data_IF_639449985924
#
_entry.id   IF_639449985924
#
_cell.length_a   1.000
_cell.length_b   1.000
_cell.length_c   1.000
_cell.angle_alpha   90.00
_cell.angle_beta   90.00
_cell.angle_gamma   90.00
#
_symmetry.space_group_name_H-M   'P 1'
#
loop_
_entity.id
_entity.type
_entity.pdbx_description
1 polymer ?
#
# COMPACT_ATOMS: atom_id res chain seq x y z
N UNK A 1 30.79 -2.37 -4.54
CA UNK A 1 29.92 -2.51 -5.77
C UNK A 1 28.79 -1.55 -5.87
N UNK A 2 28.28 -1.20 -6.93
CA UNK A 2 26.94 -0.45 -6.81
C UNK A 2 25.98 -1.12 -6.90
N UNK A 3 25.16 -0.43 -5.57
CA UNK A 3 24.08 -1.41 -5.20
C UNK A 3 22.36 -0.42 -5.27
N UNK A 4 21.68 -1.35 -5.57
CA UNK A 4 20.25 -0.79 -5.34
C UNK A 4 19.66 -0.37 -4.36
N UNK A 5 18.62 0.48 -3.94
CA UNK A 5 18.32 0.69 -2.84
C UNK A 5 18.21 -0.26 -2.14
N UNK A 6 17.60 -1.07 -2.40
CA UNK A 6 16.90 -1.86 -1.40
C UNK A 6 18.17 -3.24 -0.93
N UNK A 7 19.24 -3.41 -1.57
CA UNK A 7 20.90 -3.41 -0.68
C UNK A 7 21.21 -2.35 0.34
N UNK A 8 21.27 -0.98 -0.01
CA UNK A 8 21.53 -0.03 0.95
C UNK A 8 20.88 -0.16 1.95
N UNK A 9 19.64 0.09 1.74
CA UNK A 9 18.63 -0.20 3.32
C UNK A 9 18.85 -1.62 4.02
N UNK A 10 19.11 -2.37 3.31
CA UNK A 10 18.64 -3.86 3.98
C UNK A 10 20.41 -3.43 4.57
N UNK A 11 21.38 -3.69 3.78
CA UNK A 11 22.75 -3.25 4.65
C UNK A 11 22.80 -2.67 6.05
N UNK A 12 22.18 -1.85 5.71
CA UNK A 12 22.52 -0.49 6.82
C UNK A 12 21.53 -1.23 7.67
N UNK A 13 20.67 -2.08 7.54
CA UNK A 13 19.92 -2.44 8.96
C UNK A 13 19.97 -3.88 9.39
N UNK A 14 21.02 -4.41 8.66
CA UNK A 14 21.46 -5.74 8.88
C UNK A 14 21.93 -5.94 10.85
N UNK A 15 21.87 -6.57 11.40
CA UNK A 15 22.71 -6.61 13.09
C UNK A 15 23.60 -7.47 12.68
N UNK A 16 22.61 -8.63 12.22
CA UNK A 16 23.80 -10.14 12.23
C UNK A 16 23.30 -10.79 11.16
N UNK A 17 23.99 -12.01 10.45
CA UNK A 17 23.51 -12.81 9.77
C UNK A 17 23.53 -13.84 10.77
N UNK A 18 22.28 -15.27 10.45
CA UNK A 18 22.31 -15.91 11.58
C UNK A 18 22.42 -17.04 10.83
N UNK A 19 22.58 -18.70 11.73
CA UNK A 19 23.15 -19.67 11.21
C UNK A 19 22.47 -20.51 10.24
N UNK A 20 21.38 -20.09 9.83
CA UNK A 20 20.46 -20.36 9.01
C UNK A 20 20.74 -19.66 7.19
N UNK A 21 21.46 -19.03 7.40
CA UNK A 21 21.92 -17.78 6.26
C UNK A 21 20.60 -16.87 6.10
N UNK A 22 19.47 -16.67 6.89
CA UNK A 22 18.94 -15.53 7.12
C UNK A 22 19.68 -13.76 7.53
N UNK A 23 19.26 -12.88 7.12
CA UNK A 23 19.33 -11.62 7.81
C UNK A 23 18.62 -11.41 9.27
N UNK A 24 19.11 -11.42 10.08
CA UNK A 24 18.50 -10.56 11.63
C UNK A 24 18.54 -9.29 10.74
N UNK A 25 17.11 -8.38 10.36
CA UNK A 25 16.91 -7.25 10.39
C UNK A 25 16.44 -6.34 11.00
N UNK A 26 16.91 -4.93 11.54
CA UNK A 26 16.29 -4.55 12.24
C UNK A 26 15.28 -3.43 11.87
N UNK A 27 14.39 -3.20 12.09
CA UNK A 27 12.84 -2.43 11.82
C UNK A 27 12.87 -1.56 12.31
N UNK A 28 12.87 -0.09 11.75
CA UNK A 28 13.03 1.18 12.04
C UNK A 28 11.88 1.30 12.55
N UNK A 29 10.65 1.50 11.45
CA UNK A 29 9.04 1.73 12.11
C UNK A 29 8.26 0.45 12.08
N UNK A 30 7.46 0.05 13.45
CA UNK A 30 6.75 -0.82 13.29
C UNK A 30 5.33 0.15 13.16
N UNK A 31 4.41 -0.65 12.50
CA UNK A 31 2.97 0.17 12.08
C UNK A 31 2.11 -1.58 12.52
N UNK A 32 0.79 -0.81 13.45
CA UNK A 32 0.03 -2.04 13.85
C UNK A 32 -1.17 -1.47 13.97
N UNK A 33 -2.58 -2.41 13.94
CA UNK A 33 -3.68 -2.56 13.66
C UNK A 33 -4.28 -3.40 14.14
N UNK A 34 -5.67 -3.19 14.53
CA UNK A 34 -6.88 -3.81 15.54
C UNK A 34 -6.69 -5.41 15.53
N UNK A 35 -6.43 -5.99 13.64
CA UNK A 35 -6.93 -7.39 13.62
C UNK A 35 -5.54 -8.34 13.91
N UNK A 36 -4.63 -7.96 13.74
CA UNK A 36 -3.08 -8.62 14.22
C UNK A 36 -2.56 -8.42 15.36
N UNK A 37 -2.67 -7.15 16.14
CA UNK A 37 -1.65 -6.96 17.39
C UNK A 37 -1.87 -7.32 18.63
N UNK A 38 -3.33 -7.54 18.82
CA UNK A 38 -3.73 -8.27 20.16
C UNK A 38 -2.54 -9.55 20.48
N UNK A 39 -3.29 -9.95 19.67
CA UNK A 39 -2.78 -11.58 20.41
C UNK A 39 -0.86 -11.67 20.00
N UNK A 40 -0.41 -10.63 19.20
CA UNK A 40 0.97 -10.71 19.74
C UNK A 40 1.07 -9.89 20.83
N UNK A 41 0.47 -8.68 21.12
CA UNK A 41 0.51 -8.30 22.89
C UNK A 41 0.09 -9.28 23.43
N UNK A 42 -1.10 -10.44 23.38
CA UNK A 42 -1.23 -11.54 24.35
C UNK A 42 -0.12 -12.31 25.10
N UNK A 43 0.82 -12.28 24.01
CA UNK A 43 2.15 -13.39 23.58
C UNK A 43 3.28 -12.91 24.34
N UNK A 44 3.71 -10.89 24.73
CA UNK A 44 4.21 -10.45 25.31
C UNK A 44 3.75 -10.68 26.61
N UNK A 45 3.01 -10.47 26.74
CA UNK A 45 2.45 -10.65 27.98
C UNK A 45 2.58 -12.44 28.99
N UNK A 46 2.47 -13.55 28.12
CA UNK A 46 2.48 -15.12 28.44
C UNK A 46 4.09 -14.94 28.54
N UNK A 47 5.01 -14.22 27.72
CA UNK A 47 6.29 -14.25 27.60
C UNK A 47 7.27 -13.45 29.24
N UNK A 48 6.29 -12.43 29.97
CA UNK A 48 7.19 -11.63 30.18
C UNK A 48 7.46 -10.16 30.09
N UNK A 49 7.31 -9.93 28.68
CA UNK A 49 7.98 -9.31 27.79
C UNK A 49 7.62 -7.76 27.42
N UNK A 50 8.07 -6.87 27.42
CA UNK A 50 7.70 -5.45 27.26
C UNK A 50 7.89 -5.20 25.78
N UNK A 51 7.53 -3.98 24.99
CA UNK A 51 7.77 -3.39 23.86
C UNK A 51 8.74 -2.67 23.79
N UNK A 52 9.88 -3.05 23.01
CA UNK A 52 11.60 -2.68 23.58
C UNK A 52 11.41 -1.53 22.51
N UNK A 53 11.08 -0.98 21.64
CA UNK A 53 11.11 0.24 21.36
C UNK A 53 9.56 0.81 20.91
N UNK A 54 8.67 1.40 21.75
CA UNK A 54 7.35 1.87 21.60
C UNK A 54 7.48 3.34 21.14
N UNK A 55 8.66 4.12 20.77
CA UNK A 55 8.62 5.14 19.93
C UNK A 55 8.94 4.73 19.07
N UNK A 56 8.78 3.94 18.37
CA UNK A 56 9.04 3.18 16.88
C UNK A 56 7.88 2.51 16.48
N UNK A 57 6.88 2.25 17.59
CA UNK A 57 5.54 1.45 17.08
C UNK A 57 4.24 2.38 16.92
N UNK A 58 3.45 2.44 16.11
CA UNK A 58 2.63 3.27 15.60
C UNK A 58 1.48 2.47 15.46
N UNK A 59 0.29 2.89 16.51
CA UNK A 59 -1.02 1.92 15.57
C UNK A 59 -2.34 3.22 15.11
N UNK A 60 -3.20 2.38 14.43
CA UNK A 60 -4.15 3.08 14.37
C UNK A 60 -5.43 1.70 13.92
N UNK A 61 -6.87 2.58 13.98
CA UNK A 61 -7.79 1.37 13.57
C UNK A 61 -8.56 1.53 12.51
N UNK A 62 -8.54 0.73 11.62
CA UNK A 62 -8.96 0.96 9.83
C UNK A 62 -9.79 -0.41 9.20
N UNK A 63 -9.66 -1.35 9.69
CA UNK A 63 -10.78 -2.44 9.23
C UNK A 63 -12.04 -2.91 9.97
N UNK A 64 -12.37 -2.39 10.96
CA UNK A 64 -13.42 -2.63 11.66
C UNK A 64 -14.32 -1.00 12.23
N UNK A 65 -13.80 -0.08 11.37
CA UNK A 65 -14.62 0.54 11.67
C UNK A 65 -16.09 1.03 10.90
N UNK A 66 -17.01 1.24 11.53
CA UNK A 66 -18.15 0.90 10.59
C UNK A 66 -18.46 2.26 9.92
N UNK A 67 -19.27 1.94 8.20
CA UNK A 67 -19.30 3.12 7.44
C UNK A 67 -20.40 4.46 8.19
N UNK A 68 -21.19 3.34 8.70
CA UNK A 68 -22.40 4.19 8.89
C UNK A 68 -22.53 4.89 10.69
N UNK A 69 -21.68 4.49 11.21
CA UNK A 69 -21.73 5.16 12.67
C UNK A 69 -20.05 5.37 13.11
N UNK A 70 -20.24 6.76 13.31
CA UNK A 70 -19.08 7.34 13.92
C UNK A 70 -18.74 7.40 15.26
N UNK A 71 -19.27 7.10 16.31
CA UNK A 71 -19.61 7.21 17.27
C UNK A 71 -19.99 5.66 18.63
N UNK A 72 -18.72 5.61 19.47
CA UNK A 72 -18.67 4.34 20.23
C UNK A 72 -20.16 4.10 21.47
N UNK A 73 -20.57 3.16 21.97
CA UNK A 73 -20.18 2.15 21.57
C UNK A 73 -20.75 1.61 20.16
N UNK A 74 -19.92 0.47 19.23
CA UNK A 74 -20.58 0.33 17.86
C UNK A 74 -21.58 -0.80 17.49
N UNK A 75 -22.51 -0.69 16.90
CA UNK A 75 -23.25 -2.07 17.12
C UNK A 75 -22.91 -3.84 16.68
N UNK A 76 -21.42 -3.05 16.21
CA UNK A 76 -20.85 -4.78 16.02
C UNK A 76 -20.10 -4.54 17.44
N UNK A 77 -20.36 -5.42 18.75
CA UNK A 77 -19.43 -5.94 19.54
C UNK A 77 -18.16 -6.26 19.53
N UNK A 78 -18.10 -7.13 18.52
CA UNK A 78 -16.60 -8.15 18.34
C UNK A 78 -15.83 -6.33 18.15
N UNK A 79 -16.20 -6.00 17.28
CA UNK A 79 -15.73 -4.60 16.53
C UNK A 79 -15.22 -3.39 17.42
N UNK A 80 -16.32 -3.25 18.53
CA UNK A 80 -15.93 -2.15 19.35
C UNK A 80 -14.97 -2.55 20.70
N UNK A 81 -14.92 -4.36 20.99
CA UNK A 81 -14.26 -4.74 22.00
C UNK A 81 -12.31 -4.90 20.95
N UNK A 82 -12.36 -5.22 19.94
CA UNK A 82 -11.31 -5.43 19.25
C UNK A 82 -10.60 -3.65 19.01
N UNK A 83 -11.21 -2.36 19.47
CA UNK A 83 -10.81 -1.28 19.48
C UNK A 83 -10.11 -0.75 21.08
N UNK A 84 -11.31 -1.10 21.46
CA UNK A 84 -11.04 -1.13 23.17
C UNK A 84 -9.91 -2.06 23.62
N UNK A 85 -9.52 -3.22 23.21
CA UNK A 85 -8.36 -4.36 23.28
C UNK A 85 -6.92 -2.84 23.29
N UNK A 86 -6.94 -2.68 21.70
CA UNK A 86 -6.23 -2.21 20.78
C UNK A 86 -5.68 -1.02 21.71
N UNK A 87 -6.59 -0.23 22.40
CA UNK A 87 -6.31 0.80 22.57
C UNK A 87 -5.80 0.81 23.94
N UNK A 88 -6.52 -0.17 25.25
CA UNK A 88 -5.60 -0.77 26.29
C UNK A 88 -4.15 -0.82 26.18
N UNK A 89 -4.24 -1.91 24.98
CA UNK A 89 -2.42 -2.71 24.81
C UNK A 89 -1.65 -1.25 24.30
N UNK A 90 -2.07 -0.13 23.41
CA UNK A 90 -1.40 0.58 23.33
C UNK A 90 -1.15 1.55 24.46
N UNK A 91 -1.98 1.70 25.38
CA UNK A 91 -2.00 2.51 26.99
C UNK A 91 -1.09 1.44 27.78
N UNK A 92 -1.15 0.43 27.95
CA UNK A 92 0.09 0.12 28.43
C UNK A 92 1.07 -0.05 28.20
N UNK A 93 1.63 -0.43 27.14
CA UNK A 93 3.03 -0.29 26.35
C UNK A 93 3.69 1.08 25.74
N UNK A 94 2.34 2.41 26.00
CA UNK A 94 3.28 3.14 25.56
C UNK A 94 3.26 3.44 24.07
N UNK A 95 2.31 2.73 23.40
CA UNK A 95 2.59 3.12 21.63
C UNK A 95 1.56 4.10 21.54
N UNK A 96 1.88 4.73 20.27
CA UNK A 96 1.06 5.71 19.83
C UNK A 96 -0.07 5.24 18.91
N UNK A 97 -1.06 6.11 19.38
CA UNK A 97 -2.32 5.35 18.93
C UNK A 97 -3.33 7.05 18.17
N UNK A 98 -3.27 6.73 17.10
CA UNK A 98 -4.04 7.51 16.52
C UNK A 98 -5.38 7.12 15.92
N UNK A 99 -5.99 7.16 17.32
CA UNK A 99 -7.52 6.43 17.91
C UNK A 99 -8.73 7.61 16.84
N UNK A 100 -10.04 7.46 16.96
CA UNK A 100 -11.03 7.93 16.51
C UNK A 100 -11.00 9.01 16.90
N UNK A 101 -10.63 9.63 17.85
CA UNK A 101 -11.01 11.02 18.96
C UNK A 101 -9.82 11.89 18.27
N UNK A 102 -8.58 11.25 17.68
CA UNK A 102 -7.05 12.22 17.67
C UNK A 102 -7.63 13.25 16.42
N UNK A 103 -8.58 12.76 15.60
CA UNK A 103 -8.27 13.48 14.28
C UNK A 103 -7.68 12.51 13.09
N UNK A 104 -6.49 11.77 13.27
CA UNK A 104 -5.72 11.51 12.39
C UNK A 104 -5.84 10.05 12.43
N UNK A 105 -6.67 9.32 12.63
CA UNK A 105 -7.58 7.89 12.17
C UNK A 105 -7.34 7.51 10.88
N UNK A 106 -6.92 6.50 10.11
CA UNK A 106 -6.97 6.24 9.10
C UNK A 106 -6.68 4.86 8.63
N UNK A 107 -6.58 4.47 6.97
CA UNK A 107 -6.16 3.17 6.41
C UNK A 107 -4.31 3.45 7.33
N UNK A 108 -4.18 2.31 7.93
CA UNK A 108 -2.77 2.38 8.41
C UNK A 108 -1.34 2.83 7.45
N UNK A 109 -1.85 2.33 5.98
CA UNK A 109 -0.87 2.40 4.72
C UNK A 109 -0.85 4.25 4.43
N UNK A 110 -1.85 5.03 4.97
CA UNK A 110 -2.04 6.42 4.47
C UNK A 110 -1.86 6.99 5.75
N UNK A 111 -2.38 6.89 6.93
CA UNK A 111 -1.88 7.33 8.20
C UNK A 111 -0.26 7.41 8.37
N UNK A 112 0.72 6.99 8.26
CA UNK A 112 1.72 6.64 8.24
C UNK A 112 2.80 7.39 7.43
N UNK A 113 2.38 7.77 6.02
CA UNK A 113 2.58 9.05 5.11
C UNK A 113 1.87 10.18 5.36
N UNK A 114 1.24 10.47 5.99
CA UNK A 114 0.44 11.59 6.37
C UNK A 114 1.01 12.30 7.47
N UNK A 115 1.39 11.39 8.36
CA UNK A 115 2.26 11.72 9.85
C UNK A 115 3.97 11.86 9.32
N UNK A 116 3.97 12.06 8.39
CA UNK A 116 5.33 11.37 8.09
C UNK A 116 6.46 10.54 8.67
N UNK A 117 5.47 9.69 9.34
CA UNK A 117 5.97 8.24 9.86
C UNK A 117 7.73 7.23 8.86
N UNK A 118 6.38 7.39 7.47
CA UNK A 118 7.10 6.71 6.13
C UNK A 118 8.36 7.61 5.67
N UNK A 119 9.51 6.99 5.96
CA UNK A 119 10.60 8.57 5.38
C UNK A 119 11.94 7.12 4.70
N UNK A 120 12.55 7.62 3.38
CA UNK A 120 13.06 7.31 2.61
C UNK A 120 14.47 6.50 3.58
N UNK A 121 14.82 5.32 3.26
CA UNK A 121 15.74 4.86 3.58
C UNK A 121 15.82 3.89 4.60
N UNK A 122 14.58 3.15 5.12
CA UNK A 122 14.22 3.08 6.14
C UNK A 122 13.44 1.63 6.31
N UNK A 123 13.39 0.54 7.03
CA UNK A 123 12.70 -0.50 7.02
C UNK A 123 11.31 -0.53 7.43
N UNK A 124 10.35 -0.98 7.31
CA UNK A 124 8.45 -0.81 7.46
C UNK A 124 8.40 -2.27 7.68
N UNK A 125 8.01 -2.24 8.59
CA UNK A 125 6.78 -3.75 9.18
C UNK A 125 5.27 -3.22 9.54
N UNK A 126 4.16 -4.25 8.78
CA UNK A 126 3.26 -4.08 9.43
C UNK A 126 2.59 -5.71 9.32
N UNK A 127 1.46 -5.81 10.57
CA UNK A 127 0.91 -6.94 10.60
C UNK A 127 -0.07 -7.47 9.14
N UNK A 128 -0.01 -6.70 7.98
CA UNK A 128 -0.82 -6.23 6.53
C UNK A 128 0.37 -6.26 5.22
N UNK A 129 -0.58 -6.86 4.61
CA UNK A 129 0.05 -7.34 3.45
C UNK A 129 0.81 -6.25 2.56
N UNK A 130 -0.34 -5.29 2.36
CA UNK A 130 -0.01 -4.16 1.64
C UNK A 130 0.79 -3.22 2.08
N UNK A 131 1.51 -3.12 3.44
CA UNK A 131 2.82 -2.94 3.81
C UNK A 131 4.18 -2.09 2.78
N UNK A 132 4.02 -3.11 1.20
CA UNK A 132 4.64 -2.47 0.32
C UNK A 132 4.51 -1.04 0.11
N UNK A 133 3.24 -0.50 0.39
CA UNK A 133 2.75 1.13 -0.42
C UNK A 133 3.98 2.17 0.27
N UNK A 134 4.72 1.73 1.55
CA UNK A 134 5.47 2.66 2.00
C UNK A 134 6.25 2.95 1.07
N UNK A 135 6.85 1.90 0.60
CA UNK A 135 8.34 2.09 -0.49
C UNK A 135 8.44 3.04 -1.85
N UNK A 136 7.02 3.53 -1.74
CA UNK A 136 6.48 4.71 -2.66
C UNK A 136 7.79 5.96 -1.96
N UNK A 137 8.00 5.77 -0.49
CA UNK A 137 8.76 6.90 0.13
C UNK A 137 10.48 6.39 -0.31
N UNK A 138 11.01 5.36 -1.08
CA UNK A 138 12.13 4.14 -0.89
C UNK A 138 12.06 4.10 0.57
N UNK A 139 11.22 3.13 1.01
CA UNK A 139 11.53 2.56 2.15
C UNK A 139 11.71 0.89 1.40
N UNK A 140 12.40 0.06 2.54
CA UNK A 140 11.96 -1.41 2.53
C UNK A 140 10.62 -1.83 3.38
N UNK A 141 9.75 -1.80 2.48
CA UNK A 141 8.25 -2.13 3.72
C UNK A 141 7.65 -3.66 3.03
N UNK A 142 7.55 -4.56 3.75
CA UNK A 142 6.80 -5.71 4.33
C UNK A 142 5.90 -6.26 4.89
N UNK A 143 4.92 -6.54 4.39
CA UNK A 143 3.73 -7.59 5.37
C UNK A 143 4.49 -8.68 6.51
N UNK A 144 3.71 -8.87 7.59
CA UNK A 144 4.66 -9.58 8.83
C UNK A 144 3.05 -10.04 9.44
N UNK A 145 3.52 -11.98 9.39
CA UNK A 145 2.45 -12.38 9.87
C UNK A 145 2.15 -12.17 12.11
N UNK A 146 1.25 -12.53 12.66
CA UNK A 146 1.36 -11.93 14.08
C UNK A 146 2.35 -12.64 14.75
N UNK A 147 2.94 -13.41 14.67
CA UNK A 147 4.21 -13.98 15.46
C UNK A 147 5.31 -13.22 15.28
N UNK A 148 5.59 -12.47 14.08
CA UNK A 148 6.42 -11.72 13.53
C UNK A 148 6.41 -10.45 14.25
N UNK A 149 5.02 -9.95 14.33
CA UNK A 149 4.27 -8.55 15.16
C UNK A 149 5.00 -9.18 16.41
N UNK A 150 4.36 -9.98 17.49
CA UNK A 150 5.23 -10.09 18.28
C UNK A 150 6.51 -9.80 18.11
N UNK A 151 7.64 -10.73 17.66
CA UNK A 151 8.93 -10.51 17.62
C UNK A 151 9.46 -9.04 17.23
N UNK A 152 9.03 -8.44 16.63
CA UNK A 152 9.48 -6.75 16.36
C UNK A 152 8.86 -5.99 17.28
N UNK A 153 7.79 -6.60 18.22
CA UNK A 153 7.61 -5.84 19.38
C UNK A 153 8.56 -6.12 20.65
N UNK A 154 8.77 -7.23 20.73
CA UNK A 154 10.07 -7.67 21.56
C UNK A 154 10.99 -7.32 21.21
N UNK A 155 11.78 -7.33 20.46
CA UNK A 155 13.03 -7.16 19.82
C UNK A 155 13.55 -6.32 19.04
N UNK A 156 12.20 -5.68 18.30
CA UNK A 156 13.02 -4.20 16.94
C UNK A 156 13.23 -5.39 15.57
N UNK A 157 13.72 -6.32 15.80
CA UNK A 157 14.22 -7.33 14.78
C UNK A 157 12.77 -8.50 14.29
N UNK A 158 13.70 -9.02 13.49
CA UNK A 158 13.19 -10.51 12.67
C UNK A 158 14.12 -11.05 11.86
N UNK A 159 14.14 -12.18 11.39
CA UNK A 159 14.60 -12.85 10.77
C UNK A 159 14.05 -13.13 9.22
N UNK A 160 14.92 -12.65 8.08
CA UNK A 160 13.96 -12.54 7.22
C UNK A 160 15.35 -13.28 5.62
N UNK A 161 15.28 -13.60 5.12
CA UNK A 161 16.32 -14.46 3.99
C UNK A 161 16.39 -12.87 2.71
N UNK A 162 17.15 -12.37 1.98
CA UNK A 162 17.27 -11.29 1.52
C UNK A 162 16.57 -11.59 -0.13
N UNK A 163 15.93 -10.18 -0.68
CA UNK A 163 15.27 -10.90 -2.11
C UNK A 163 15.99 -10.46 -3.01
N UNK A 164 15.83 -10.88 -4.28
CA UNK A 164 16.70 -10.47 -5.17
C UNK A 164 15.80 -9.08 -5.91
N UNK A 165 16.54 -8.39 -6.37
CA UNK A 165 15.85 -7.38 -7.05
C UNK A 165 15.42 -7.61 -8.59
N UNK A 166 14.09 -7.25 -8.62
CA UNK A 166 13.51 -7.00 -10.28
C UNK A 166 13.46 -5.40 -10.55
N UNK A 167 13.81 -4.62 -11.83
CA UNK A 167 13.51 -3.62 -11.81
C UNK A 167 12.52 -3.55 -13.30
N UNK A 168 11.44 -2.78 -12.56
CA UNK A 168 10.16 -2.84 -13.33
C UNK A 168 10.07 -1.32 -14.31
N UNK A 169 10.88 -1.21 -15.47
CA UNK A 169 10.71 0.10 -15.77
C UNK A 169 9.75 0.51 -16.82
N UNK A 170 8.86 1.19 -16.71
CA UNK A 170 7.92 1.74 -17.19
C UNK A 170 8.48 3.46 -18.35
N UNK A 171 8.34 3.30 -19.62
CA UNK A 171 9.06 4.17 -20.18
C UNK A 171 7.47 5.10 -21.07
N UNK A 172 8.28 6.33 -21.69
CA UNK A 172 7.13 7.14 -22.07
C UNK A 172 5.97 7.88 -21.26
N UNK A 173 4.55 8.20 -21.97
CA UNK A 173 3.97 9.37 -21.29
C UNK A 173 2.34 7.97 -21.75
N UNK A 174 1.62 8.10 -20.12
CA UNK A 174 0.05 7.81 -20.08
C UNK A 174 -0.58 7.87 -21.25
N UNK A 175 -1.72 7.47 -22.14
CA UNK A 175 -2.69 8.01 -23.00
C UNK A 175 -3.20 8.58 -21.67
N UNK A 176 -4.54 9.48 -22.19
CA UNK A 176 -5.52 10.08 -21.32
C UNK A 176 -6.67 9.13 -20.72
N UNK A 177 -7.18 9.16 -19.17
CA UNK A 177 -7.91 8.28 -18.73
C UNK A 177 -7.21 6.99 -17.88
N UNK A 178 -5.67 7.02 -18.05
CA UNK A 178 -4.66 6.08 -17.71
C UNK A 178 -3.98 6.67 -16.42
N UNK A 179 -4.09 5.60 -15.29
CA UNK A 179 -3.09 6.48 -13.96
C UNK A 179 -2.30 4.76 -13.48
N UNK A 180 -2.11 5.77 -12.79
CA UNK A 180 -1.02 4.08 -11.77
C UNK A 180 -1.86 3.24 -11.27
N UNK A 181 -3.19 3.28 -11.46
CA UNK A 181 -3.53 1.90 -11.12
C UNK A 181 -4.02 1.00 -12.37
N UNK A 182 -3.94 1.37 -13.37
CA UNK A 182 -3.85 1.25 -14.88
C UNK A 182 -2.64 0.21 -15.06
N UNK A 183 -1.26 1.01 -14.45
CA UNK A 183 -0.21 0.76 -14.87
C UNK A 183 0.65 -0.27 -13.63
N UNK A 184 -0.14 -0.54 -12.27
CA UNK A 184 0.32 -1.66 -11.81
C UNK A 184 -0.80 -3.13 -11.96
N UNK A 185 -1.75 -3.01 -12.26
CA UNK A 185 -2.76 -3.50 -12.86
C UNK A 185 -2.41 -4.49 -14.50
N UNK A 186 -1.98 -3.45 -15.24
CA UNK A 186 -0.88 -4.12 -16.45
C UNK A 186 0.54 -5.21 -16.11
N UNK A 187 1.12 -4.60 -15.23
CA UNK A 187 1.88 -5.08 -14.59
C UNK A 187 1.44 -6.21 -13.59
N UNK A 188 0.80 -6.69 -13.19
CA UNK A 188 0.29 -7.95 -12.40
C UNK A 188 -0.16 -8.76 -13.44
N UNK A 189 -1.26 -8.19 -14.83
CA UNK A 189 -1.65 -9.20 -15.88
C UNK A 189 -0.90 -10.00 -16.82
N UNK A 190 0.44 -8.94 -16.76
CA UNK A 190 1.55 -9.35 -17.50
C UNK A 190 2.75 -10.24 -16.90
N UNK A 191 2.93 -10.28 -15.87
CA UNK A 191 3.97 -11.05 -15.13
C UNK A 191 3.05 -12.33 -14.16
N UNK A 192 1.50 -12.45 -13.63
CA UNK A 192 0.83 -13.27 -13.21
C UNK A 192 0.89 -12.65 -11.56
N UNK A 193 0.13 -13.31 -11.54
CA UNK A 193 -0.04 -12.96 -9.69
C UNK A 193 1.33 -13.51 -8.72
N UNK A 194 2.20 -14.53 -9.26
CA UNK A 194 3.17 -15.11 -8.79
C UNK A 194 4.11 -14.62 -9.63
N UNK A 195 4.35 -13.64 -10.30
CA UNK A 195 5.53 -13.14 -11.14
C UNK A 195 6.48 -12.76 -10.03
N UNK A 196 6.09 -12.01 -9.33
CA UNK A 196 7.39 -11.21 -8.29
C UNK A 196 8.07 -12.28 -6.85
N UNK A 197 7.48 -13.61 -6.71
CA UNK A 197 8.05 -14.20 -6.02
C UNK A 197 9.16 -14.84 -5.90
N UNK A 198 9.87 -13.82 -4.80
CA UNK A 198 11.45 -14.25 -4.75
C UNK A 198 12.26 -12.79 -4.71
N UNK A 199 10.93 -11.77 -5.56
CA UNK A 199 11.85 -10.59 -5.68
C UNK A 199 11.50 -9.31 -4.98
N UNK A 200 12.11 -8.42 -4.64
CA UNK A 200 11.77 -7.23 -4.70
C UNK A 200 11.20 -6.37 -5.91
N UNK A 201 10.81 -5.35 -6.35
CA UNK A 201 10.44 -4.41 -7.23
C UNK A 201 10.84 -3.46 -7.02
N UNK A 202 11.76 -3.04 -7.78
CA UNK A 202 12.10 -1.61 -7.96
C UNK A 202 11.36 -0.98 -9.23
N UNK A 203 10.22 0.35 -8.71
CA UNK A 203 9.70 0.80 -10.22
C UNK A 203 10.60 2.23 -10.35
N UNK A 204 10.75 1.93 -11.87
CA UNK A 204 11.82 3.17 -12.24
C UNK A 204 11.42 3.37 -13.82
N UNK A 205 11.98 4.48 -14.25
CA UNK A 205 11.86 5.26 -15.75
C UNK A 205 11.07 6.23 -15.46
N UNK A 206 11.32 6.71 -16.61
CA UNK A 206 10.42 8.13 -16.46
C UNK A 206 8.51 8.41 -16.37
N UNK A 207 8.45 7.75 -16.71
CA UNK A 207 6.51 7.34 -16.18
C UNK A 207 6.73 7.11 -14.50
N UNK A 208 7.11 6.55 -14.15
CA UNK A 208 7.26 6.21 -12.90
C UNK A 208 7.61 7.79 -11.70
N UNK A 209 8.66 8.42 -12.22
CA UNK A 209 9.43 9.12 -11.81
C UNK A 209 8.58 10.73 -11.64
N UNK A 210 7.45 10.47 -13.33
CA UNK A 210 6.56 11.55 -13.89
C UNK A 210 5.35 11.79 -12.31
N UNK A 211 5.58 10.31 -11.85
CA UNK A 211 3.60 10.13 -11.05
C UNK A 211 4.45 11.04 -9.67
N UNK A 212 3.02 11.70 -9.37
CA UNK A 212 2.91 11.94 -7.96
C UNK A 212 3.28 11.14 -6.59
N UNK A 213 3.29 10.92 -5.41
CA UNK A 213 3.84 10.40 -4.35
C UNK A 213 2.35 9.71 -4.23
N UNK A 214 1.27 10.05 -4.16
CA UNK A 214 -0.21 9.16 -4.16
C UNK A 214 -0.12 8.27 -4.92
N UNK A 215 0.41 8.41 -6.44
CA UNK A 215 0.60 7.38 -7.50
C UNK A 215 1.56 6.05 -7.00
N UNK A 216 2.73 6.56 -6.54
CA UNK A 216 3.28 5.65 -6.35
C UNK A 216 3.19 4.75 -5.48
N UNK A 217 2.45 5.51 -4.29
CA UNK A 217 1.84 4.70 -3.50
C UNK A 217 1.14 3.38 -4.21
N UNK A 218 -0.33 3.98 -4.93
CA UNK A 218 -1.06 2.39 -5.63
C UNK A 218 0.24 1.61 -5.99
N UNK A 219 1.20 2.28 -6.69
CA UNK A 219 1.45 1.56 -7.28
C UNK A 219 2.24 -0.16 -6.98
N UNK A 220 3.04 0.76 -5.13
CA UNK A 220 3.87 0.02 -4.58
C UNK A 220 2.93 -0.92 -3.73
N UNK A 221 2.00 -0.30 -3.35
CA UNK A 221 0.84 -0.90 -2.04
C UNK A 221 0.06 -2.52 -3.34
N UNK A 222 0.04 -2.13 -4.60
CA UNK A 222 -0.70 -3.39 -4.99
C UNK A 222 0.64 -4.86 -5.52
N UNK A 223 2.12 -3.89 -5.03
CA UNK A 223 2.89 -5.39 -5.52
C UNK A 223 2.87 -6.77 -4.55
N UNK A 224 1.94 -6.80 -3.91
CA UNK A 224 2.17 -8.29 -2.98
C UNK A 224 0.86 -8.90 -4.08
N UNK A 225 -0.09 -8.18 -4.80
CA UNK A 225 -0.74 -9.22 -5.71
C UNK A 225 -0.03 -9.26 -7.20
N UNK A 226 1.23 -9.03 -7.57
CA UNK A 226 1.71 -9.38 -8.16
C UNK A 226 3.05 -10.73 -7.27
N UNK A 227 2.66 -10.49 -6.10
CA UNK A 227 3.87 -11.38 -5.92
C UNK A 227 4.87 -11.07 -4.87
N UNK A 228 5.71 -10.02 -5.47
CA UNK A 228 6.57 -9.25 -4.87
C UNK A 228 6.23 -8.79 -3.15
N UNK A 229 6.79 -9.27 -2.52
CA UNK A 229 6.84 -8.61 -1.09
C UNK A 229 6.84 -7.25 -0.86
N UNK A 230 8.02 -6.71 -1.67
CA UNK A 230 8.66 -5.62 -1.39
C UNK A 230 8.19 -4.70 -2.69
N UNK A 231 8.25 -3.77 -2.73
CA UNK A 231 7.95 -2.60 -4.24
C UNK A 231 8.10 -1.23 -3.62
N UNK A 232 9.30 -0.65 -4.33
CA UNK A 232 9.67 0.85 -3.81
C UNK A 232 10.29 1.66 -5.11
N UNK A 233 10.03 2.79 -5.08
CA UNK A 233 10.24 3.81 -5.87
C UNK A 233 12.06 4.40 -5.68
N UNK A 234 12.45 5.07 -5.81
CA UNK A 234 13.72 5.76 -5.75
C UNK A 234 13.25 6.91 -5.19
N UNK A 235 13.55 7.74 -3.82
CA UNK A 235 13.05 9.01 -3.52
C UNK A 235 14.11 9.91 -4.16
N UNK A 236 12.59 11.36 -4.63
CA UNK A 236 13.52 12.55 -5.11
C UNK A 236 12.27 13.37 -4.56
N UNK A 237 13.12 14.62 -5.31
CA UNK A 237 12.63 15.97 -4.95
C UNK A 237 10.85 15.61 -4.53
N UNK A 238 9.84 15.45 -5.38
CA UNK A 238 8.67 14.82 -5.04
C UNK A 238 8.48 14.34 -3.60
N UNK A 239 9.32 12.81 -3.39
CA UNK A 239 9.37 12.53 -2.17
C UNK A 239 9.68 13.77 -0.71
N UNK A 240 10.41 14.78 -0.85
CA UNK A 240 11.14 15.05 0.01
C UNK A 240 9.90 16.38 0.29
N UNK A 241 9.13 16.96 -0.88
CA UNK A 241 8.44 18.05 -0.74
C UNK A 241 6.72 17.19 -0.37
N UNK A 242 6.83 16.31 0.19
CA UNK A 242 5.99 15.29 0.66
C UNK A 242 5.86 15.39 1.88
N UNK A 243 6.61 15.04 2.52
CA UNK A 243 7.72 15.07 3.86
C UNK A 243 7.68 16.46 4.37
N UNK A 244 7.92 17.36 3.75
CA UNK A 244 8.55 18.49 4.83
C UNK A 244 6.99 19.15 5.05
N UNK A 245 7.37 19.24 6.75
CA UNK A 245 6.80 19.83 7.58
C UNK A 245 5.78 19.03 7.94
N UNK A 246 5.92 17.76 7.57
CA UNK A 246 5.39 16.45 8.15
C UNK A 246 5.49 16.43 9.49
N UNK A 247 4.32 15.74 10.35
CA UNK A 247 4.75 15.75 12.00
C UNK A 247 5.93 15.23 12.92
N UNK A 248 6.27 13.90 12.08
CA UNK A 248 7.39 13.04 12.42
C UNK A 248 8.42 13.10 11.41
N UNK A 249 8.40 14.04 10.61
CA UNK A 249 9.41 14.38 9.75
C UNK A 249 10.54 15.38 10.82
N UNK A 250 12.36 15.36 10.42
CA UNK A 250 12.92 15.91 10.91
C UNK A 250 12.69 17.66 10.52
N UNK A 251 13.16 18.61 11.59
CA UNK A 251 12.95 19.80 11.48
C UNK A 251 14.33 20.40 11.35
N UNK A 252 14.68 22.10 10.97
CA UNK A 252 15.26 22.77 10.83
C UNK A 252 16.60 22.22 10.05
N UNK A 253 17.77 21.83 11.00
CA UNK A 253 19.05 21.33 10.22
C UNK A 253 19.78 19.98 10.37
N UNK A 254 18.04 19.63 11.09
CA UNK A 254 17.91 17.77 10.94
C UNK A 254 17.38 17.75 9.99
N UNK A 255 16.45 18.59 9.42
CA UNK A 255 15.61 18.36 7.88
C UNK A 255 16.92 18.07 6.86
N UNK A 256 17.57 18.99 6.90
CA UNK A 256 18.66 19.52 5.64
C UNK A 256 19.82 18.50 6.07
N UNK A 257 20.18 17.47 7.37
CA UNK A 257 20.64 16.72 7.28
C UNK A 257 20.29 15.25 6.46
N UNK A 258 18.68 15.14 7.19
CA UNK A 258 17.77 13.92 6.46
C UNK A 258 17.93 13.84 4.41
N UNK A 259 17.86 15.43 4.09
CA UNK A 259 17.82 15.72 2.99
C UNK A 259 19.12 14.58 2.05
N UNK A 260 20.16 15.34 2.86
CA UNK A 260 21.33 14.66 2.43
C UNK A 260 21.71 13.02 2.34
N UNK A 261 21.32 12.72 3.65
CA UNK A 261 21.24 11.09 3.78
C UNK A 261 19.95 10.47 2.76
N UNK A 262 18.72 11.13 2.41
CA UNK A 262 17.76 10.25 1.80
C UNK A 262 18.23 10.30 0.00
N UNK A 263 18.89 11.54 -0.38
CA UNK A 263 19.51 11.03 -1.55
C UNK A 263 20.35 10.71 -1.62
N UNK A 264 20.88 9.61 -0.82
CA UNK A 264 22.18 8.82 -1.09
C UNK A 264 21.63 7.44 -0.98
N UNK A 265 20.34 7.20 -0.36
CA UNK A 265 19.52 6.06 -0.40
C UNK A 265 18.99 5.43 -1.88
N UNK A 266 18.89 6.54 -2.75
CA UNK A 266 18.54 5.99 -4.45
C UNK A 266 19.53 5.20 -4.49
N UNK A 267 19.15 4.19 -5.69
CA UNK A 267 20.19 2.84 -6.68
C UNK A 267 20.63 3.79 -7.02
N UNK A 268 21.95 3.07 -6.78
CA UNK A 268 23.54 4.11 -8.12
C UNK A 268 23.26 4.08 -9.06
N UNK A 269 23.30 4.57 -10.01
CA UNK A 269 23.20 4.64 -11.58
C UNK A 269 23.12 3.82 -12.69
N UNK A 270 24.24 3.02 -12.19
CA UNK A 270 24.82 0.99 -12.35
C UNK A 270 24.58 0.14 -11.67
N UNK A 271 23.79 0.62 -10.88
CA UNK A 271 23.58 -0.54 -10.27
C UNK A 271 22.89 -1.80 -10.53
N UNK A 272 23.25 -3.11 -10.03
CA UNK A 272 22.76 -4.32 -11.04
C UNK A 272 21.45 -5.01 -10.53
N UNK A 273 20.91 -5.37 -11.67
CA UNK A 273 19.75 -5.56 -10.92
C UNK A 273 19.77 -7.60 -11.83
N UNK A 274 19.22 -8.20 -10.77
CA UNK A 274 18.91 -9.79 -11.03
C UNK A 274 17.84 -9.87 -11.94
N UNK A 275 16.80 -8.63 -12.12
CA UNK A 275 16.24 -9.14 -13.46
C UNK A 275 15.59 -7.81 -13.90
N UNK A 276 15.29 -7.55 -15.15
CA UNK A 276 14.51 -6.10 -15.84
C UNK A 276 13.71 -6.66 -16.40
N UNK A 277 12.40 -6.50 -16.07
CA UNK A 277 11.05 -6.10 -17.12
C UNK A 277 10.72 -4.62 -17.86
N UNK A 278 10.48 -4.14 -18.76
CA UNK A 278 10.40 -3.22 -19.29
C UNK A 278 8.61 -2.94 -20.27
N UNK A 279 8.17 -1.52 -20.00
CA UNK A 279 6.95 -1.86 -20.62
C UNK A 279 6.89 -0.43 -21.15
N UNK A 280 6.05 -0.50 -21.77
CA UNK A 280 5.61 0.93 -22.75
C UNK A 280 4.19 1.65 -22.11
N UNK A 281 4.41 2.98 -21.39
CA UNK A 281 3.41 3.42 -21.43
C UNK A 281 2.36 3.55 -22.51
N UNK A 282 2.46 3.76 -23.76
CA UNK A 282 1.33 3.58 -24.81
C UNK A 282 0.37 2.37 -24.81
N UNK A 283 1.63 1.35 -24.25
CA UNK A 283 0.65 -0.14 -24.64
C UNK A 283 -0.54 0.03 -23.23
N UNK A 284 -0.05 0.78 -21.92
CA UNK A 284 -1.45 0.97 -21.15
C UNK A 284 -2.57 1.49 -21.77
N UNK A 285 -3.88 0.78 -21.12
CA UNK A 285 -5.01 1.68 -21.51
C UNK A 285 -5.79 1.52 -20.13
N UNK A 286 -7.30 1.92 -19.74
CA UNK A 286 -7.75 1.99 -18.83
C UNK A 286 -8.54 0.40 -18.61
N UNK A 287 -7.85 -0.10 -17.23
CA UNK A 287 -7.79 -1.57 -17.00
C UNK A 287 -9.23 -1.64 -15.83
N UNK A 288 -9.72 -3.21 -16.03
CA UNK A 288 -10.38 -3.37 -15.11
C UNK A 288 -10.17 -4.86 -15.01
N UNK A 289 -10.46 -5.61 -13.51
CA UNK A 289 -10.14 -6.74 -13.24
C UNK A 289 -11.67 -7.40 -13.39
N UNK A 290 -12.04 -8.72 -14.28
CA UNK A 290 -13.10 -9.05 -14.56
C UNK A 290 -13.44 -10.79 -13.72
N UNK A 291 -12.21 -10.97 -12.91
CA UNK A 291 -12.04 -12.09 -12.18
C UNK A 291 -12.11 -12.14 -10.72
N UNK A 292 -11.32 -13.15 -9.91
CA UNK A 292 -11.99 -13.20 -8.57
C UNK A 292 -10.28 -13.32 -7.99
N UNK A 293 -8.81 -12.68 -9.13
CA UNK A 293 -7.48 -12.26 -8.95
C UNK A 293 -7.30 -10.97 -9.86
N UNK A 294 -6.19 -10.21 -8.92
CA UNK A 294 -5.75 -8.49 -9.92
C UNK A 294 -5.15 -9.18 -10.97
N UNK A 295 -4.78 -10.62 -11.32
CA UNK A 295 -3.81 -10.89 -12.75
C UNK A 295 -5.40 -10.95 -13.90
N UNK A 296 -6.62 -11.41 -13.65
CA UNK A 296 -7.02 -11.42 -14.28
C UNK A 296 -8.30 -9.86 -14.63
N UNK A 297 -6.59 -9.24 -15.45
CA UNK A 297 -6.94 -8.11 -16.08
C UNK A 297 -7.28 -7.59 -17.45
N UNK A 298 -8.54 -7.27 -18.16
CA UNK A 298 -8.19 -6.83 -19.48
C UNK A 298 -8.59 -5.14 -19.55
N UNK A 299 -7.99 -4.13 -20.48
CA UNK A 299 -8.73 -3.26 -20.98
C UNK A 299 -10.14 -3.44 -21.05
N UNK A 300 -10.46 -2.04 -20.68
CA UNK A 300 -12.21 -1.83 -20.65
C UNK A 300 -12.97 -2.40 -21.95
N UNK A 301 -12.11 -1.53 -22.91
CA UNK A 301 -12.53 -2.24 -24.13
C UNK A 301 -12.70 -3.72 -24.84
N UNK A 302 -11.74 -4.90 -24.21
CA UNK A 302 -11.82 -6.23 -24.22
C UNK A 302 -12.69 -6.90 -24.12
N UNK A 303 -12.71 -8.20 -24.70
CA UNK A 303 -13.54 -8.83 -24.72
C UNK A 303 -12.82 -10.09 -23.00
N UNK A 304 -13.96 -10.27 -22.32
CA UNK A 304 -12.90 -11.53 -21.24
C UNK A 304 -12.80 -12.87 -21.79
N UNK A 305 -11.53 -13.38 -21.55
CA UNK A 305 -11.05 -14.12 -22.75
C UNK A 305 -11.69 -16.05 -22.39
N UNK A 306 -11.79 -16.48 -23.14
CA UNK A 306 -11.81 -17.89 -22.80
C UNK A 306 -10.95 -18.68 -22.56
N UNK A 307 -10.93 -19.36 -21.22
CA UNK A 307 -10.37 -20.11 -20.79
C UNK A 307 -9.28 -21.21 -21.66
N UNK A 308 -9.87 -21.62 -22.64
CA UNK A 308 -8.78 -22.19 -23.80
C UNK A 308 -7.60 -21.28 -24.52
N UNK A 309 -8.29 -20.17 -24.44
CA UNK A 309 -7.38 -19.15 -25.16
C UNK A 309 -6.17 -18.62 -24.16
N UNK A 310 -5.97 -19.24 -22.41
CA UNK A 310 -5.00 -18.64 -21.37
C UNK A 310 -4.69 -20.08 -21.16
N UNK A 311 -2.57 -19.56 -20.93
CA UNK A 311 -2.36 -20.55 -20.35
C UNK A 311 -2.40 -22.05 -19.67
N UNK A 312 -2.49 -22.47 -19.58
CA UNK A 312 -2.77 -24.05 -19.39
C UNK A 312 -2.69 -23.74 -17.54
N UNK A 313 -2.05 -23.31 -17.26
CA UNK A 313 -1.92 -23.25 -15.45
C UNK A 313 -2.96 -22.30 -15.10
N UNK A 314 -3.31 -21.21 -16.03
CA UNK A 314 -4.42 -20.11 -15.67
C UNK A 314 -5.96 -20.68 -16.11
N UNK A 315 -5.76 -21.91 -16.82
CA UNK A 315 -6.98 -22.22 -17.37
C UNK A 315 -8.17 -22.73 -16.19
N UNK A 316 -7.62 -23.48 -15.19
CA UNK A 316 -8.59 -23.49 -13.56
C UNK A 316 -9.02 -22.16 -12.86
N UNK A 317 -8.70 -20.99 -12.59
CA UNK A 317 -8.47 -19.97 -11.54
C UNK A 317 -9.58 -19.45 -13.01
N UNK A 318 -9.75 -18.84 -14.38
CA UNK A 318 -10.21 -18.25 -15.19
C UNK A 318 -11.76 -18.81 -15.23
N UNK A 319 -12.36 -20.39 -15.15
CA UNK A 319 -13.29 -21.33 -15.22
C UNK A 319 -13.87 -20.66 -14.14
N UNK A 320 -13.32 -20.81 -12.87
CA UNK A 320 -13.85 -20.75 -11.57
C UNK A 320 -14.20 -18.96 -11.63
N UNK A 321 -13.16 -18.35 -12.13
CA UNK A 321 -13.81 -16.65 -12.30
C UNK A 321 -15.16 -16.35 -13.35
N UNK A 322 -15.23 -17.09 -14.32
CA UNK A 322 -16.44 -17.24 -15.25
C UNK A 322 -17.49 -17.17 -14.47
N UNK A 323 -17.59 -18.41 -13.12
CA UNK A 323 -18.62 -19.10 -13.05
C UNK A 323 -18.95 -18.09 -11.66
N UNK A 324 -18.53 -18.13 -10.73
CA UNK A 324 -18.44 -17.01 -9.49
C UNK A 324 -18.44 -15.40 -9.90
N UNK A 325 -18.07 -14.75 -11.38
CA UNK A 325 -18.38 -13.67 -11.34
C UNK A 325 -19.70 -13.76 -12.14
N UNK A 326 -20.06 -14.66 -12.69
CA UNK A 326 -21.75 -15.08 -13.01
C UNK A 326 -21.13 -14.56 -14.76
N UNK A 327 -19.94 -14.42 -15.60
CA UNK A 327 -19.53 -14.14 -16.88
C UNK A 327 -19.74 -15.37 -17.51
N UNK A 328 -19.39 -14.79 -19.28
CA UNK A 328 -19.41 -15.32 -19.61
C UNK A 328 -17.91 -14.86 -20.96
N UNK A 329 -17.35 -16.36 -21.30
CA UNK A 329 -16.21 -15.98 -22.30
C UNK A 329 -16.72 -15.15 -23.20
N UNK A 330 -15.73 -14.27 -24.11
CA UNK A 330 -15.70 -13.43 -25.21
C UNK A 330 -16.92 -12.29 -24.78
N UNK A 331 -17.57 -12.02 -23.56
CA UNK A 331 -18.46 -11.05 -23.07
C UNK A 331 -17.29 -9.70 -22.86
N UNK A 332 -18.48 -8.79 -22.97
CA UNK A 332 -17.56 -7.29 -22.33
C UNK A 332 -18.31 -6.81 -21.23
N UNK A 333 -17.35 -6.46 -20.11
CA UNK A 333 -17.22 -5.45 -19.12
C UNK A 333 -18.38 -4.27 -19.56
N UNK A 334 -17.51 -3.55 -20.65
CA UNK A 334 -18.42 -2.12 -21.30
C UNK A 334 -19.99 -2.22 -21.45
N UNK A 335 -20.50 -1.52 -20.89
CA UNK A 335 -22.51 -1.99 -20.82
C UNK A 335 -22.64 -2.84 -19.88
N UNK A 336 -22.08 -3.52 -18.67
CA UNK A 336 -22.73 -4.17 -17.86
C UNK A 336 -23.24 -3.25 -16.64
N UNK A 337 -24.15 -3.69 -16.29
CA UNK A 337 -24.47 -2.92 -14.71
C UNK A 337 -24.21 -3.40 -13.75
N UNK A 338 -23.88 -2.07 -12.82
CA UNK A 338 -23.55 -2.09 -11.26
C UNK A 338 -24.48 -2.47 -10.76
N UNK A 339 -24.49 -2.21 -9.66
CA UNK A 339 -25.75 -2.38 -8.62
C UNK A 339 -24.80 -1.18 -7.33
N UNK A 340 -23.35 -1.07 -7.12
CA UNK A 340 -22.39 -0.75 -5.93
C UNK A 340 -21.37 -0.32 -6.85
N UNK A 341 -20.63 1.07 -6.60
CA UNK A 341 -19.75 1.74 -7.04
C UNK A 341 -19.17 2.43 -5.85
N UNK A 342 -17.65 1.74 -5.13
CA UNK A 342 -17.23 1.75 -4.02
C UNK A 342 -16.21 2.57 -4.71
N UNK A 343 -15.63 3.86 -3.48
CA UNK A 343 -14.46 4.24 -4.27
C UNK A 343 -13.61 5.07 -2.72
N UNK A 344 -12.21 4.27 -2.53
CA UNK A 344 -11.52 4.62 -1.23
C UNK A 344 -11.15 3.00 -1.00
N UNK A 345 -9.84 2.85 -0.74
CA UNK A 345 -9.60 1.63 -0.15
C UNK A 345 -7.79 2.19 0.31
N UNK A 346 -7.64 0.80 0.81
CA UNK A 346 -5.66 1.23 1.36
C UNK A 346 -4.78 1.83 -0.15
N UNK A 347 -5.26 1.03 -1.34
CA UNK A 347 -5.01 1.23 -2.32
C UNK A 347 -5.38 2.86 -3.03
N UNK A 348 -6.26 2.87 -3.22
CA UNK A 348 -6.83 4.88 -3.28
C UNK A 348 -7.85 5.38 -2.39
N UNK A 349 -7.08 6.25 -2.17
CA UNK A 349 -8.47 7.12 -1.03
C UNK A 349 -7.69 8.04 -0.55
N UNK A 350 -6.80 8.84 -1.27
CA UNK A 350 -5.70 9.76 -0.86
C UNK A 350 -6.47 11.12 -1.51
N UNK A 351 -6.16 12.77 -1.38
CA UNK A 351 -6.62 13.86 -1.76
C UNK A 351 -6.24 14.18 -3.20
N UNK A 352 -5.26 13.20 -3.52
CA UNK A 352 -5.37 13.54 -5.45
C UNK A 352 -6.19 12.32 -5.88
N UNK A 353 -6.79 10.89 -5.49
CA UNK A 353 -7.86 10.25 -5.68
C UNK A 353 -9.45 10.97 -5.73
N UNK A 354 -9.79 12.02 -4.69
CA UNK A 354 -10.59 12.48 -4.72
C UNK A 354 -11.05 13.79 -5.83
N UNK A 355 -9.84 14.65 -5.93
CA UNK A 355 -9.50 15.82 -6.79
C UNK A 355 -9.56 15.47 -7.92
N UNK A 356 -9.20 14.17 -8.88
CA UNK A 356 -9.36 13.71 -9.56
C UNK A 356 -10.74 12.68 -9.91
N UNK A 357 -11.37 12.49 -9.24
CA UNK A 357 -12.92 11.56 -9.09
C UNK A 357 -13.97 13.00 -9.28
N UNK A 358 -13.77 14.09 -8.54
CA UNK A 358 -14.38 15.28 -8.57
C UNK A 358 -14.73 16.29 -9.95
N UNK A 359 -13.88 15.75 -10.77
CA UNK A 359 -13.44 16.09 -12.18
C UNK A 359 -14.61 15.98 -12.82
N UNK A 360 -14.71 14.39 -12.95
CA UNK A 360 -15.92 13.43 -13.74
C UNK A 360 -16.98 13.31 -13.00
N UNK A 361 -17.52 13.86 -11.39
CA UNK A 361 -19.20 13.70 -10.53
C UNK A 361 -18.97 14.86 -11.21
N UNK A 362 -18.73 16.21 -10.78
CA UNK A 362 -18.75 17.85 -10.74
C UNK A 362 -20.20 17.63 -12.38
N UNK A 363 -21.68 18.44 -11.44
CA UNK A 363 -22.55 18.00 -12.56
C UNK A 363 -23.52 17.33 -12.82
N UNK A 364 -22.83 16.24 -12.39
CA UNK A 364 -23.43 14.72 -12.42
C UNK A 364 -24.18 14.05 -11.47
N UNK A 365 -24.81 13.08 -12.00
CA UNK A 365 -25.83 12.82 -10.84
C UNK A 365 -25.69 10.62 -10.69
N UNK A 366 -25.37 10.06 -9.84
CA UNK A 366 -25.29 8.42 -9.66
C UNK A 366 -26.92 8.02 -9.96
N UNK A 367 -26.60 7.00 -10.75
CA UNK A 367 -27.96 6.69 -11.45
C UNK A 367 -28.82 6.05 -10.91
N UNK A 368 -30.31 5.75 -10.74
CA UNK A 368 -31.42 5.67 -9.78
C UNK A 368 -30.66 4.33 -9.57
N UNK A 369 -31.26 3.96 -8.72
CA UNK A 369 -30.88 2.45 -8.24
C UNK A 369 -29.62 2.18 -7.66
N UNK A 370 -28.83 3.06 -7.64
CA UNK A 370 -27.17 2.92 -7.68
C UNK A 370 -26.65 3.03 -6.62
N UNK A 371 -25.85 2.19 -5.46
CA UNK A 371 -25.55 2.61 -4.01
C UNK A 371 -24.06 2.96 -4.57
N UNK A 372 -23.86 4.43 -4.90
CA UNK A 372 -22.29 5.14 -4.59
C UNK A 372 -22.10 5.24 -3.41
N UNK A 373 -20.39 5.34 -2.74
CA UNK A 373 -20.19 5.65 -1.58
C UNK A 373 -18.57 5.77 -1.65
N UNK A 374 -18.32 6.87 -1.24
CA UNK A 374 -16.93 7.35 -1.24
C UNK A 374 -16.41 7.52 0.27
N UNK A 375 -15.38 6.50 0.25
CA UNK A 375 -14.78 6.61 1.44
C UNK A 375 -13.21 7.30 2.03
N UNK A 376 -12.87 8.34 2.19
CA UNK A 376 -11.65 8.95 2.57
C UNK A 376 -11.01 8.04 3.20
N UNK A 377 -9.57 8.18 2.50
CA UNK A 377 -8.33 7.18 3.34
C UNK A 377 -7.82 7.18 4.79
N UNK A 378 -8.27 8.69 5.41
CA UNK A 378 -8.22 8.98 6.99
C UNK A 378 -9.30 9.89 7.05
N UNK A 379 -9.07 10.68 8.28
CA UNK A 379 -10.07 11.60 9.10
C UNK A 379 -9.20 12.89 8.22
N UNK A 380 -7.69 12.69 8.31
CA UNK A 380 -7.04 14.02 7.52
C UNK A 380 -7.30 14.11 6.03
N UNK A 381 -7.53 13.23 5.12
CA UNK A 381 -8.24 13.41 3.98
C UNK A 381 -9.48 13.44 4.17
N UNK A 382 -10.27 13.48 4.54
CA UNK A 382 -11.69 13.94 4.50
C UNK A 382 -11.75 15.12 5.15
N UNK A 383 -10.99 15.80 6.05
CA UNK A 383 -11.10 17.41 6.38
C UNK A 383 -10.37 17.78 5.10
N UNK A 384 -8.94 17.64 4.64
CA UNK A 384 -8.89 18.29 3.41
C UNK A 384 -9.97 18.38 1.98
N UNK A 385 -10.65 17.13 2.35
CA UNK A 385 -11.33 17.07 1.16
C UNK A 385 -12.48 18.21 1.30
N UNK A 386 -13.35 18.13 2.36
CA UNK A 386 -14.16 19.33 2.88
C UNK A 386 -13.61 20.83 3.06
N UNK A 387 -12.46 20.91 3.27
CA UNK A 387 -11.75 22.16 3.24
C UNK A 387 -11.37 22.66 1.32
N UNK A 388 -11.58 21.92 0.67
CA UNK A 388 -11.58 22.09 -0.65
C UNK A 388 -13.07 21.93 -1.33
N UNK A 389 -14.07 21.98 -0.66
CA UNK A 389 -15.71 21.68 -0.81
C UNK A 389 -15.63 19.95 -2.07
N UNK A 390 -15.16 19.30 -1.92
CA UNK A 390 -14.54 18.34 -2.85
C UNK A 390 -15.99 17.28 -2.47
N UNK A 391 -15.96 17.34 -0.74
CA UNK A 391 -16.98 16.46 -0.28
C UNK A 391 -18.76 16.10 -0.73
N UNK A 392 -18.49 18.22 -0.72
CA UNK A 392 -19.80 18.54 -1.52
C UNK A 392 -20.20 18.35 -2.99
N UNK A 393 -19.70 17.82 -4.09
CA UNK A 393 -19.72 17.42 -5.28
C UNK A 393 -19.85 15.74 -5.09
N UNK A 394 -19.13 15.58 -4.59
CA UNK A 394 -19.28 13.73 -4.43
C UNK A 394 -20.79 13.50 -3.41
N UNK A 395 -21.32 14.84 -2.64
CA UNK A 395 -23.01 14.89 -2.10
C UNK A 395 -23.83 14.99 -3.29
N UNK A 396 -23.26 15.76 -3.85
CA UNK A 396 -24.53 16.18 -5.20
C UNK A 396 -24.16 15.28 -6.00
N UNK A 397 -23.08 14.42 -6.52
CA UNK A 397 -23.21 13.47 -7.34
C UNK A 397 -24.43 12.10 -6.74
#
# INVERSE_FOLDING_TARGET
>A
MKKTLFQKVWDRHTVAQLPDGSTQLFIRTHLIHEVTSPQAFGMLRDLGLKVAFPDRTFATVDHIVPTDQRVEPFRDSLADAMIKELRKNCSEFGVTFFDIASGKQGIVHIVGPEQGITQPGTTIACGDSHTSTHGAFGAVAFGIGTSQVRDVLATQTMALSPLKVRKIEVRGKLGPGVYAKDIILHIIRTLGVNGGTGYAYEYAGPTIEGLSIEERMTICNMSIEGGARVGYVNPDEKTFDYLKGRPYCPKGKDWDAALVEWRKVASDPDAVYDDVKVFEAADIRPTVTWGINPGQGIFIDESIPSPEQLPEADRSSAKEALEFMKFKAGQKLAGQKIQVAFFGSCTNARVSDFVEASKFLKGRKVAPGIRAIAVPGSQGVSKICAEMGIDKIFREA
#
